data_IF_995128362543
#
_entry.id   IF_995128362543
#
_cell.length_a   1.000
_cell.length_b   1.000
_cell.length_c   1.000
_cell.angle_alpha   90.00
_cell.angle_beta   90.00
_cell.angle_gamma   90.00
#
_symmetry.space_group_name_H-M   'P 1'
#
loop_
_entity.id
_entity.type
_entity.pdbx_description
1 polymer ?
#
# COMPACT_ATOMS: atom_id res chain seq x y z
N UNK A 1 14.30 43.93 -17.20
CA UNK A 1 13.42 43.25 -17.18
C UNK A 1 13.17 41.73 -16.22
N UNK A 2 13.56 41.78 -15.07
CA UNK A 2 13.40 40.43 -14.86
C UNK A 2 12.33 39.53 -14.06
N UNK A 3 11.82 38.90 -14.88
CA UNK A 3 10.86 38.02 -14.74
C UNK A 3 10.93 36.97 -13.42
N UNK A 4 10.47 37.79 -12.11
CA UNK A 4 10.02 36.81 -10.93
C UNK A 4 9.35 35.26 -11.15
N UNK A 5 10.06 34.15 -10.44
CA UNK A 5 8.57 32.85 -10.58
C UNK A 5 7.66 33.29 -9.53
N UNK A 6 6.60 32.82 -10.28
CA UNK A 6 5.39 32.66 -9.50
C UNK A 6 5.58 31.86 -8.21
N UNK A 7 4.84 32.10 -6.68
CA UNK A 7 4.99 31.09 -5.64
C UNK A 7 3.91 30.12 -5.92
N UNK A 8 4.41 28.96 -6.34
CA UNK A 8 3.56 27.60 -6.65
C UNK A 8 2.70 27.84 -4.74
N UNK A 9 1.27 27.18 -4.94
CA UNK A 9 0.06 27.48 -3.88
C UNK A 9 0.95 26.68 -2.51
N UNK A 10 0.39 27.90 -1.54
CA UNK A 10 0.88 27.89 -0.21
C UNK A 10 -0.30 26.33 0.56
N UNK A 11 0.18 25.25 0.42
CA UNK A 11 -0.07 24.46 0.81
C UNK A 11 -0.64 24.88 2.80
N UNK A 12 -1.31 23.70 3.03
CA UNK A 12 -1.79 24.10 4.51
C UNK A 12 -0.65 24.44 5.94
N UNK A 13 -1.12 25.43 6.36
CA UNK A 13 0.05 25.54 7.61
C UNK A 13 0.64 24.20 8.10
N UNK A 14 1.91 24.23 7.84
CA UNK A 14 2.33 22.89 8.82
C UNK A 14 3.13 23.96 9.28
N UNK A 15 2.86 24.43 10.71
CA UNK A 15 3.58 24.48 11.72
C UNK A 15 5.17 24.09 11.82
N UNK A 16 6.31 24.25 11.47
CA UNK A 16 7.48 23.88 11.11
C UNK A 16 7.66 23.41 12.48
N UNK A 17 7.35 22.38 13.16
CA UNK A 17 7.30 21.54 14.19
C UNK A 17 8.49 20.74 13.88
N UNK A 18 9.88 21.16 14.55
CA UNK A 18 11.43 20.18 14.23
C UNK A 18 10.12 18.80 14.59
N UNK A 19 9.99 18.05 13.96
CA UNK A 19 10.10 16.23 14.08
C UNK A 19 11.22 15.56 14.43
N UNK A 20 11.62 14.98 15.65
CA UNK A 20 12.29 14.59 16.56
C UNK A 20 12.76 12.89 15.86
N UNK A 21 13.16 12.32 15.28
CA UNK A 21 13.46 10.99 15.02
C UNK A 21 13.57 10.03 15.86
N UNK A 22 12.93 9.07 16.32
CA UNK A 22 12.36 8.51 17.58
C UNK A 22 13.47 6.67 17.09
N UNK A 23 13.62 6.42 18.18
CA UNK A 23 14.18 4.27 18.21
C UNK A 23 12.54 4.14 17.77
N UNK A 24 13.16 2.69 17.75
CA UNK A 24 11.95 1.21 18.22
C UNK A 24 11.89 1.10 19.46
N UNK A 25 10.91 1.08 19.87
CA UNK A 25 10.40 1.02 21.20
C UNK A 25 10.96 -0.04 21.96
N UNK A 26 11.25 -1.26 21.44
CA UNK A 26 12.08 -1.77 22.02
C UNK A 26 13.53 -2.29 21.33
N UNK A 27 14.41 -0.87 20.93
CA UNK A 27 15.27 -1.13 20.40
C UNK A 27 16.55 -1.19 21.47
N UNK A 28 16.38 -1.32 22.24
CA UNK A 28 17.00 -1.70 23.61
C UNK A 28 17.49 -2.88 23.92
N UNK A 29 16.26 -3.72 23.94
CA UNK A 29 16.15 -4.99 23.55
C UNK A 29 16.76 -5.68 22.52
N UNK A 30 17.21 -5.19 21.39
CA UNK A 30 16.83 -5.82 20.51
C UNK A 30 15.92 -6.03 19.33
N UNK A 31 14.47 -5.42 19.96
CA UNK A 31 13.85 -5.35 19.01
C UNK A 31 13.68 -3.96 17.79
N UNK A 32 12.91 -4.19 16.65
CA UNK A 32 12.31 -3.90 16.11
C UNK A 32 11.26 -3.75 15.62
N UNK A 33 10.83 -2.69 15.02
CA UNK A 33 9.20 -2.17 14.68
C UNK A 33 8.81 -2.39 13.03
N UNK A 34 8.14 -3.03 12.51
CA UNK A 34 8.23 -3.18 11.03
C UNK A 34 6.71 -2.85 10.78
N UNK A 35 7.09 -2.69 9.34
CA UNK A 35 5.37 -1.84 8.45
C UNK A 35 5.01 -2.04 7.71
N UNK A 36 4.14 -2.73 7.05
CA UNK A 36 3.52 -3.65 6.48
C UNK A 36 2.34 -2.63 5.96
N UNK A 37 2.81 -2.22 4.25
CA UNK A 37 1.53 -1.10 3.92
C UNK A 37 0.91 -2.45 2.30
N UNK A 38 -0.34 -1.94 2.44
CA UNK A 38 -0.86 -1.76 1.34
C UNK A 38 -0.71 -0.43 0.41
N UNK A 39 -0.20 -0.20 -1.14
CA UNK A 39 -0.10 0.96 -1.84
C UNK A 39 -1.11 1.76 -1.93
N UNK A 40 -1.88 0.88 -2.73
CA UNK A 40 -2.88 1.18 -3.43
C UNK A 40 -3.70 1.43 -2.74
N UNK A 41 -5.15 1.95 -2.60
CA UNK A 41 -5.88 2.74 -2.03
C UNK A 41 -5.90 2.93 -0.68
N UNK A 42 -4.74 2.48 0.02
CA UNK A 42 -4.14 2.44 1.16
C UNK A 42 -3.37 3.68 1.57
N UNK A 43 -2.23 3.58 1.14
CA UNK A 43 -1.21 4.55 1.05
C UNK A 43 -1.47 5.98 0.00
N UNK A 44 -1.79 5.12 -0.88
CA UNK A 44 -2.18 6.38 -2.07
C UNK A 44 -3.60 6.06 -3.06
N UNK A 45 -4.14 7.07 -3.08
CA UNK A 45 -5.32 6.77 -4.42
C UNK A 45 -4.46 7.05 -5.92
N UNK A 46 -4.42 5.99 -6.54
CA UNK A 46 -3.93 6.28 -7.91
C UNK A 46 -5.14 6.14 -8.88
N UNK A 47 -5.19 6.60 -9.99
CA UNK A 47 -6.34 6.56 -10.94
C UNK A 47 -5.78 6.02 -12.06
N UNK A 48 -5.12 4.46 -11.78
CA UNK A 48 -5.09 3.42 -12.68
C UNK A 48 -6.37 2.86 -13.29
N UNK A 49 -6.44 2.74 -14.74
CA UNK A 49 -7.63 2.18 -15.45
C UNK A 49 -7.81 0.68 -15.17
N UNK A 50 -8.68 0.13 -14.72
CA UNK A 50 -9.14 -1.04 -15.31
C UNK A 50 -9.68 -1.44 -16.62
N UNK A 51 -9.86 -2.30 -17.57
CA UNK A 51 -9.96 -2.26 -18.91
C UNK A 51 -11.20 -3.29 -19.23
N UNK A 52 -12.37 -3.12 -19.32
CA UNK A 52 -12.96 -3.96 -20.00
C UNK A 52 -13.69 -4.40 -21.02
N UNK A 53 -13.72 -5.37 -21.38
CA UNK A 53 -13.75 -5.80 -23.29
C UNK A 53 -15.52 -5.97 -23.44
N UNK A 54 -16.13 -5.76 -23.85
CA UNK A 54 -17.09 -5.79 -24.97
C UNK A 54 -17.22 -6.99 -25.21
N UNK A 55 -18.07 -8.04 -24.99
CA UNK A 55 -18.16 -9.36 -25.34
C UNK A 55 -18.42 -9.73 -26.99
N UNK A 56 -19.61 -8.55 -27.72
CA UNK A 56 -18.94 -9.07 -29.36
C UNK A 56 -18.12 -8.06 -29.98
N UNK A 57 -18.14 -6.77 -29.62
CA UNK A 57 -18.14 -5.82 -30.47
C UNK A 57 -16.09 -5.96 -30.29
N UNK A 58 -15.53 -6.39 -28.50
CA UNK A 58 -14.36 -6.31 -28.00
C UNK A 58 -14.02 -4.72 -27.69
N UNK A 59 -14.89 -3.80 -27.71
CA UNK A 59 -14.70 -2.28 -27.17
C UNK A 59 -14.51 -2.17 -25.86
N UNK A 60 -13.59 -1.63 -25.80
CA UNK A 60 -12.54 -1.40 -24.66
C UNK A 60 -13.52 0.03 -23.90
N UNK A 61 -13.66 -0.16 -22.18
CA UNK A 61 -14.08 0.42 -21.11
C UNK A 61 -13.65 0.77 -19.99
N UNK A 62 -12.86 1.65 -19.67
CA UNK A 62 -12.40 1.89 -18.44
C UNK A 62 -13.27 2.54 -17.00
N UNK A 63 -12.51 1.57 -16.12
CA UNK A 63 -13.46 1.42 -15.00
C UNK A 63 -12.40 2.03 -13.42
N UNK A 64 -12.37 2.24 -12.72
CA UNK A 64 -11.46 2.95 -11.67
C UNK A 64 -11.89 2.08 -10.66
N UNK A 65 -10.90 1.39 -10.08
CA UNK A 65 -10.50 0.41 -8.85
C UNK A 65 -12.15 0.61 -7.87
N UNK A 66 -12.61 1.83 -7.84
CA UNK A 66 -13.43 1.57 -6.98
C UNK A 66 -14.84 1.07 -7.66
N UNK A 67 -14.96 1.37 -9.09
CA UNK A 67 -15.99 1.01 -9.85
C UNK A 67 -15.53 -0.75 -9.67
N UNK A 68 -14.99 -1.10 -9.61
CA UNK A 68 -14.44 -2.49 -9.87
C UNK A 68 -14.25 -3.20 -8.63
N UNK A 69 -14.30 -2.55 -7.57
CA UNK A 69 -14.51 -3.36 -6.22
C UNK A 69 -16.31 -3.60 -5.62
N UNK A 70 -16.75 -2.88 -6.34
CA UNK A 70 -18.36 -2.99 -6.03
C UNK A 70 -19.32 -3.60 -7.38
N UNK A 71 -18.56 -3.80 -8.49
CA UNK A 71 -19.51 -4.34 -9.90
C UNK A 71 -18.22 -5.70 -10.07
N UNK A 72 -16.99 -6.10 -9.77
CA UNK A 72 -16.43 -7.54 -10.14
C UNK A 72 -16.63 -8.32 -10.36
N UNK A 73 -17.87 -8.56 -8.94
CA UNK A 73 -18.08 -10.17 -9.29
C UNK A 73 -19.93 -10.36 -10.07
N UNK A 74 -20.29 -8.78 -10.73
CA UNK A 74 -21.31 -9.04 -11.41
C UNK A 74 -20.98 -9.05 -13.18
N UNK A 75 -19.78 -8.73 -13.16
CA UNK A 75 -19.17 -8.59 -14.83
C UNK A 75 -19.58 -9.44 -15.63
N UNK A 76 -19.88 -9.51 -16.47
CA UNK A 76 -20.58 -10.47 -17.55
C UNK A 76 -21.75 -11.30 -16.92
N UNK A 77 -22.56 -10.89 -16.02
CA UNK A 77 -23.62 -11.93 -15.80
C UNK A 77 -24.76 -10.81 -15.65
N UNK A 78 -24.78 -10.03 -14.71
CA UNK A 78 -25.98 -9.09 -14.71
C UNK A 78 -24.92 -7.62 -14.48
N UNK A 79 -26.49 -6.79 -13.87
CA UNK A 79 -25.95 -5.23 -14.07
C UNK A 79 -25.56 -4.61 -15.63
N UNK A 80 -24.99 -3.09 -15.02
CA UNK A 80 -24.70 -2.33 -15.94
C UNK A 80 -22.96 -2.87 -17.50
N UNK A 81 -22.21 -4.33 -16.81
CA UNK A 81 -21.39 -4.37 -17.53
C UNK A 81 -21.86 -5.90 -17.25
N UNK A 82 -22.96 -6.30 -18.02
CA UNK A 82 -23.30 -8.08 -18.27
C UNK A 82 -22.94 -8.60 -19.43
N UNK A 83 -22.82 -7.17 -20.48
CA UNK A 83 -22.37 -7.44 -21.36
C UNK A 83 -20.84 -7.03 -21.65
N UNK A 84 -20.14 -7.16 -20.58
CA UNK A 84 -18.37 -6.89 -20.85
C UNK A 84 -18.06 -8.50 -20.34
N UNK A 85 -16.92 -8.54 -20.54
CA UNK A 85 -15.88 -9.73 -20.13
C UNK A 85 -14.54 -8.90 -19.54
N UNK A 86 -14.17 -10.22 -18.26
CA UNK A 86 -12.88 -9.78 -17.79
C UNK A 86 -11.88 -10.54 -18.63
N UNK A 87 -10.58 -10.02 -19.11
CA UNK A 87 -9.55 -10.93 -19.83
C UNK A 87 -8.23 -10.64 -18.98
N UNK A 88 -7.65 -11.50 -18.58
CA UNK A 88 -6.54 -11.90 -17.77
C UNK A 88 -5.47 -12.40 -18.15
N UNK A 89 -5.12 -12.02 -19.66
CA UNK A 89 -4.08 -12.19 -20.05
C UNK A 89 -3.24 -10.96 -19.67
N UNK A 90 -2.13 -11.15 -19.46
CA UNK A 90 -1.42 -9.49 -18.27
C UNK A 90 -0.80 -8.19 -19.22
N UNK A 91 -0.14 -8.74 -20.88
CA UNK A 91 -0.17 -7.61 -21.38
C UNK A 91 -1.52 -6.84 -21.88
N UNK A 92 -1.82 -7.45 -21.96
CA UNK A 92 -3.61 -7.02 -22.93
C UNK A 92 -4.76 -6.81 -22.57
N UNK A 93 -5.47 -7.82 -21.22
CA UNK A 93 -6.35 -7.89 -20.96
C UNK A 93 -6.45 -6.92 -20.12
N UNK A 94 -7.11 -6.80 -18.60
CA UNK A 94 -7.77 -6.53 -17.85
C UNK A 94 -7.15 -5.46 -17.12
N UNK A 95 -5.76 -6.32 -16.73
CA UNK A 95 -4.92 -5.65 -15.32
C UNK A 95 -3.81 -4.96 -16.49
N UNK A 96 -3.74 -4.35 -17.35
CA UNK A 96 -2.63 -4.23 -18.39
C UNK A 96 -1.66 -3.26 -17.55
N UNK A 97 -2.56 -1.88 -17.20
CA UNK A 97 -2.09 -1.06 -16.61
C UNK A 97 -1.36 -0.80 -15.25
N UNK A 98 -1.56 -2.41 -15.02
CA UNK A 98 -1.46 -2.78 -13.23
C UNK A 98 0.30 -3.34 -13.81
N UNK A 99 0.83 -3.48 -14.90
CA UNK A 99 2.14 -4.08 -15.42
C UNK A 99 2.79 -3.06 -15.57
N UNK A 100 4.40 -4.01 -15.50
CA UNK A 100 5.28 -2.80 -16.48
C UNK A 100 4.92 -3.41 -17.91
N UNK A 101 5.72 -2.61 -18.83
CA UNK A 101 5.43 -2.38 -20.11
C UNK A 101 7.10 -2.21 -20.50
N UNK A 102 7.27 -3.26 -21.91
CA UNK A 102 8.51 -2.25 -22.38
C UNK A 102 8.39 -1.46 -23.51
N UNK A 103 9.19 -0.78 -23.87
CA UNK A 103 8.93 0.43 -24.96
C UNK A 103 7.93 0.56 -26.18
N UNK A 104 8.01 -0.31 -26.49
CA UNK A 104 7.08 -0.56 -27.77
C UNK A 104 5.80 -0.81 -26.89
N UNK A 105 5.45 -1.32 -26.03
CA UNK A 105 4.30 -1.40 -25.23
C UNK A 105 3.95 -0.07 -24.58
N UNK A 106 4.89 1.02 -24.67
CA UNK A 106 4.66 1.86 -23.72
C UNK A 106 4.10 3.25 -25.11
N UNK A 107 5.28 2.77 -26.00
CA UNK A 107 4.76 3.71 -26.88
C UNK A 107 3.12 3.54 -27.17
N UNK A 108 2.68 2.60 -27.75
CA UNK A 108 0.92 1.92 -27.81
C UNK A 108 0.34 2.58 -26.90
N UNK A 109 1.07 2.55 -25.48
CA UNK A 109 -0.26 2.77 -24.66
C UNK A 109 0.11 4.23 -24.75
N UNK A 110 0.57 5.18 -25.35
CA UNK A 110 0.79 7.20 -25.84
C UNK A 110 1.89 7.10 -23.93
N UNK A 111 2.56 6.22 -23.67
CA UNK A 111 3.54 6.20 -22.54
C UNK A 111 4.76 6.75 -22.74
N UNK A 112 5.42 7.42 -22.20
CA UNK A 112 7.03 7.65 -21.81
C UNK A 112 7.89 7.14 -20.54
N UNK A 113 7.36 6.54 -19.77
CA UNK A 113 6.92 6.06 -18.64
C UNK A 113 6.13 4.72 -17.75
N UNK A 114 6.71 4.01 -17.35
CA UNK A 114 5.69 2.93 -16.41
C UNK A 114 4.50 3.79 -16.09
N UNK A 115 3.28 2.96 -16.32
CA UNK A 115 2.00 3.23 -15.83
C UNK A 115 1.88 4.03 -14.23
N UNK A 116 2.46 3.16 -13.60
CA UNK A 116 2.47 3.42 -12.24
C UNK A 116 3.17 4.65 -11.90
N UNK A 117 3.99 4.84 -12.69
CA UNK A 117 5.17 6.50 -12.12
C UNK A 117 4.34 7.71 -13.05
N UNK A 118 3.35 7.37 -13.49
CA UNK A 118 2.35 8.37 -14.30
C UNK A 118 1.64 8.82 -13.35
N UNK A 119 1.36 7.82 -13.23
CA UNK A 119 -0.13 7.88 -11.95
C UNK A 119 0.15 8.25 -10.95
N UNK A 120 1.37 8.27 -10.16
CA UNK A 120 1.95 8.91 -8.80
C UNK A 120 2.29 10.16 -9.49
N UNK A 121 2.99 10.59 -10.77
CA UNK A 121 3.26 11.74 -10.96
C UNK A 121 1.92 12.60 -11.26
N UNK A 122 1.17 12.47 -11.92
CA UNK A 122 -0.21 12.77 -11.83
C UNK A 122 -1.16 12.94 -10.33
N UNK A 123 -1.07 12.25 -9.50
CA UNK A 123 -1.49 11.78 -8.16
C UNK A 123 -1.11 13.18 -7.61
N UNK A 124 0.38 13.84 -7.98
CA UNK A 124 1.23 14.74 -7.39
C UNK A 124 0.88 16.06 -7.40
N UNK A 125 0.11 16.21 -8.70
CA UNK A 125 -0.70 17.32 -9.44
C UNK A 125 -2.05 17.56 -8.75
N UNK A 126 -2.69 16.90 -7.63
CA UNK A 126 -3.59 17.23 -6.86
C UNK A 126 -3.40 17.29 -5.61
N UNK A 127 -4.44 18.44 -4.93
CA UNK A 127 -4.66 18.23 -3.53
C UNK A 127 -4.58 17.24 -2.75
N UNK A 128 -3.46 17.25 -1.70
CA UNK A 128 -3.37 16.10 -0.69
C UNK A 128 -4.90 15.46 -0.20
N UNK A 129 -5.68 15.38 0.03
CA UNK A 129 -6.83 15.07 0.36
C UNK A 129 -7.56 14.47 -1.16
N UNK A 130 -7.23 14.19 -2.35
CA UNK A 130 -7.66 13.61 -3.07
C UNK A 130 -6.50 12.33 -3.36
N UNK A 131 -5.21 12.09 -2.95
CA UNK A 131 -4.85 10.96 -3.18
C UNK A 131 -3.82 10.65 -2.16
N UNK A 132 -3.24 11.32 -1.27
CA UNK A 132 -3.05 10.43 0.28
C UNK A 132 -4.33 9.59 0.65
N UNK A 133 -3.84 8.55 1.21
CA UNK A 133 -4.76 7.13 1.71
C UNK A 133 -4.76 7.46 3.28
N UNK A 134 -5.67 6.76 3.43
CA UNK A 134 -5.46 6.56 5.05
C UNK A 134 -5.27 6.34 5.85
N UNK A 135 -3.69 5.44 5.41
CA UNK A 135 -2.39 4.76 5.81
C UNK A 135 -1.28 6.03 5.69
N UNK A 136 -1.74 7.13 4.82
CA UNK A 136 -0.32 7.83 4.25
C UNK A 136 0.25 8.70 5.72
N UNK A 137 0.02 8.57 6.75
CA UNK A 137 0.41 9.15 7.99
C UNK A 137 1.56 8.05 8.71
N UNK A 138 1.25 6.71 8.48
CA UNK A 138 1.69 5.76 9.22
C UNK A 138 2.95 5.55 8.37
N UNK A 139 2.63 4.92 6.66
CA UNK A 139 3.50 5.28 5.74
C UNK A 139 4.91 6.71 6.01
N UNK A 140 4.44 7.45 5.83
CA UNK A 140 5.01 8.46 6.60
C UNK A 140 6.19 9.01 7.56
N UNK A 141 5.49 8.29 8.68
CA UNK A 141 6.08 8.01 9.76
C UNK A 141 7.25 6.89 9.91
N UNK A 142 6.58 5.56 9.49
CA UNK A 142 7.99 4.95 9.21
C UNK A 142 9.05 4.96 8.62
N UNK A 143 9.00 5.54 7.39
CA UNK A 143 9.96 6.51 6.18
C UNK A 143 10.83 7.56 6.99
N UNK A 144 10.27 8.39 7.61
CA UNK A 144 10.83 9.53 8.73
C UNK A 144 11.50 8.84 9.67
N UNK A 145 11.44 7.66 10.49
CA UNK A 145 12.14 6.85 11.37
C UNK A 145 12.76 5.80 10.53
N UNK A 146 12.93 5.76 9.72
CA UNK A 146 13.70 4.80 8.91
C UNK A 146 13.67 3.19 9.55
N UNK A 147 12.30 3.23 9.48
CA UNK A 147 11.41 1.58 10.24
C UNK A 147 11.68 0.79 8.92
N UNK A 148 12.10 -0.58 9.16
CA UNK A 148 12.09 -1.60 8.37
C UNK A 148 10.46 -1.37 7.28
N UNK A 149 10.28 -1.31 6.42
CA UNK A 149 9.01 -1.23 5.28
C UNK A 149 8.92 -2.62 4.57
N UNK A 150 7.83 -3.14 4.41
CA UNK A 150 6.89 -4.37 3.22
C UNK A 150 5.84 -3.28 2.56
N UNK A 151 5.74 -3.19 1.21
CA UNK A 151 4.86 -2.82 0.67
C UNK A 151 4.44 -4.00 -0.24
N UNK A 152 3.44 -4.17 0.42
CA UNK A 152 2.27 -5.24 -0.41
C UNK A 152 1.49 -5.19 -1.29
N UNK A 153 1.35 -5.32 -2.60
CA UNK A 153 0.45 -4.66 -3.25
C UNK A 153 -0.30 -5.72 -4.60
N UNK A 154 -1.38 -5.42 -5.06
CA UNK A 154 -1.94 -6.39 -5.84
C UNK A 154 -1.55 -5.58 -7.24
N UNK A 155 -1.01 -4.70 -7.24
CA UNK A 155 0.07 -4.31 -8.69
C UNK A 155 0.61 -5.85 -9.05
N UNK A 156 0.62 -5.86 -10.37
CA UNK A 156 2.14 -6.33 -10.78
C UNK A 156 3.31 -5.81 -11.61
N UNK A 157 3.56 -4.70 -11.26
CA UNK A 157 5.00 -3.96 -11.34
C UNK A 157 6.21 -4.13 -11.27
N UNK A 158 7.26 -3.89 -11.63
CA UNK A 158 8.34 -4.63 -11.06
C UNK A 158 8.65 -3.71 -9.22
N UNK A 159 9.62 -4.11 -8.96
CA UNK A 159 9.94 -3.79 -7.61
C UNK A 159 10.32 -2.33 -7.39
N UNK A 160 11.47 -2.37 -8.36
CA UNK A 160 11.99 -1.25 -8.62
C UNK A 160 11.01 0.02 -9.62
N UNK A 161 10.19 -0.53 -9.98
CA UNK A 161 8.68 0.71 -10.74
C UNK A 161 8.37 1.46 -9.49
N UNK A 162 8.21 0.52 -8.20
CA UNK A 162 7.29 0.82 -7.30
C UNK A 162 8.71 1.83 -6.43
N UNK A 163 9.46 1.36 -6.26
CA UNK A 163 10.75 2.28 -5.80
C UNK A 163 10.92 3.83 -6.56
N UNK A 164 10.47 3.86 -7.82
CA UNK A 164 10.57 4.62 -8.48
C UNK A 164 9.70 5.70 -8.27
N UNK A 165 8.12 5.00 -7.87
CA UNK A 165 7.07 6.19 -7.50
C UNK A 165 7.33 6.84 -6.48
N UNK A 166 7.78 5.98 -5.32
CA UNK A 166 8.33 6.56 -4.38
C UNK A 166 9.43 7.62 -4.06
N UNK A 167 9.89 7.51 -5.01
CA UNK A 167 10.96 8.58 -5.59
C UNK A 167 10.69 9.79 -5.59
N UNK A 168 9.24 9.62 -6.72
CA UNK A 168 8.91 10.83 -7.11
C UNK A 168 8.22 11.73 -5.89
N UNK A 169 7.69 11.03 -4.75
CA UNK A 169 6.53 11.40 -3.61
C UNK A 169 8.23 11.81 -3.07
N UNK A 170 9.43 11.78 -3.01
CA UNK A 170 10.57 12.29 -1.70
C UNK A 170 11.03 13.37 -2.82
N UNK A 171 11.10 13.51 -4.22
CA UNK A 171 11.26 14.38 -4.60
C UNK A 171 10.59 15.50 -5.25
N UNK A 172 9.10 15.35 -4.79
CA UNK A 172 8.16 16.35 -4.73
C UNK A 172 8.47 16.91 -3.04
N UNK A 173 8.95 16.35 -2.16
CA UNK A 173 9.28 16.92 -0.98
C UNK A 173 7.97 16.49 0.12
N UNK A 174 6.96 15.25 -0.86
CA UNK A 174 6.16 14.52 0.70
C UNK A 174 6.40 13.53 1.27
N UNK A 175 7.45 13.31 1.28
CA UNK A 175 8.37 12.17 1.94
C UNK A 175 9.91 12.80 2.33
N UNK A 176 10.70 12.59 3.24
CA UNK A 176 11.49 13.06 3.52
C UNK A 176 13.15 12.54 3.23
N UNK A 177 12.47 11.68 2.56
CA UNK A 177 13.43 10.39 2.32
C UNK A 177 12.78 8.90 1.64
N UNK A 178 14.10 7.73 1.26
CA UNK A 178 13.03 6.88 0.46
C UNK A 178 12.99 6.03 1.85
N UNK A 179 11.61 4.70 1.85
CA UNK A 179 11.40 3.88 3.28
C UNK A 179 12.87 3.23 3.16
N UNK A 180 12.90 2.46 4.42
CA UNK A 180 13.94 1.21 5.09
C UNK A 180 13.46 -0.06 3.67
N UNK A 181 13.49 -0.17 3.17
CA UNK A 181 12.47 -1.19 2.53
C UNK A 181 13.27 -2.42 2.81
N UNK A 182 12.42 -3.29 3.44
CA UNK A 182 12.60 -4.85 4.04
C UNK A 182 12.26 -5.61 2.71
N UNK A 183 11.11 -4.91 1.90
CA UNK A 183 10.93 -5.83 0.99
C UNK A 183 9.70 -5.14 0.09
N UNK A 184 9.61 -5.33 -0.99
CA UNK A 184 8.80 -5.23 -2.51
C UNK A 184 8.00 -6.07 -2.86
N UNK A 185 6.60 -6.64 -2.27
CA UNK A 185 5.49 -7.85 -2.89
C UNK A 185 4.81 -7.06 -3.40
N UNK A 186 5.19 -6.59 -5.30
CA UNK A 186 3.92 -6.95 -6.06
C UNK A 186 3.01 -8.23 -6.58
N UNK A 187 2.34 -8.50 -5.59
CA UNK A 187 1.41 -10.04 -5.16
C UNK A 187 1.15 -10.59 -6.98
N UNK A 188 0.48 -9.39 -7.92
CA UNK A 188 0.55 -10.17 -8.80
C UNK A 188 1.62 -10.47 -10.17
N UNK A 189 2.76 -10.00 -9.66
CA UNK A 189 3.96 -9.87 -10.60
C UNK A 189 4.13 -11.53 -10.97
N UNK A 190 4.16 -12.26 -11.94
CA UNK A 190 4.58 -13.85 -12.23
C UNK A 190 5.63 -14.26 -10.89
N UNK A 191 7.03 -13.59 -11.32
CA UNK A 191 7.98 -13.80 -10.50
C UNK A 191 7.56 -14.02 -9.35
N UNK A 192 7.48 -12.95 -8.31
CA UNK A 192 6.94 -12.82 -7.40
C UNK A 192 5.74 -13.68 -6.64
N UNK A 193 5.13 -14.18 -8.10
CA UNK A 193 3.90 -15.22 -7.25
C UNK A 193 4.68 -16.61 -7.25
N UNK A 194 5.71 -16.91 -8.11
CA UNK A 194 6.40 -18.50 -7.69
C UNK A 194 7.30 -17.88 -6.64
N UNK A 195 7.74 -17.14 -6.50
CA UNK A 195 8.45 -16.66 -4.86
C UNK A 195 7.52 -17.16 -4.10
N UNK A 196 6.47 -16.70 -4.32
CA UNK A 196 5.13 -17.11 -3.03
C UNK A 196 4.93 -18.24 -3.01
N UNK A 197 4.93 -19.31 -3.84
CA UNK A 197 4.58 -20.54 -4.02
C UNK A 197 3.86 -20.70 -4.75
N UNK A 198 3.08 -19.22 -5.94
CA UNK A 198 2.67 -19.98 -6.57
C UNK A 198 3.07 -20.18 -7.71
N UNK A 199 3.57 -21.68 -8.29
CA UNK A 199 4.25 -21.76 -9.45
C UNK A 199 3.22 -22.17 -10.88
N UNK A 200 2.07 -22.31 -10.14
CA UNK A 200 1.17 -22.51 -11.39
C UNK A 200 0.48 -21.34 -12.15
N UNK A 201 0.62 -20.38 -11.44
CA UNK A 201 -0.11 -19.13 -11.48
C UNK A 201 -1.86 -18.86 -11.41
N UNK A 202 -2.13 -19.82 -10.62
CA UNK A 202 -3.70 -20.56 -10.24
C UNK A 202 -3.83 -19.64 -8.74
N UNK A 203 -3.27 -19.01 -7.85
CA UNK A 203 -3.51 -18.36 -6.70
C UNK A 203 -4.13 -17.13 -6.92
N UNK A 204 -5.39 -16.53 -5.86
CA UNK A 204 -6.28 -15.38 -6.08
C UNK A 204 -5.09 -14.46 -5.24
N UNK A 205 -5.18 -13.11 -5.47
CA UNK A 205 -4.59 -11.87 -5.21
C UNK A 205 -4.45 -11.93 -3.49
N UNK A 206 -5.81 -12.64 -2.92
CA UNK A 206 -5.71 -12.44 -1.44
C UNK A 206 -4.52 -13.54 -0.99
N UNK A 207 -4.83 -14.76 -0.93
CA UNK A 207 -3.66 -15.82 -0.36
C UNK A 207 -2.45 -15.33 -0.88
N UNK A 208 -2.36 -14.83 -1.94
CA UNK A 208 -0.97 -14.21 -2.21
C UNK A 208 -0.30 -13.03 -1.34
N UNK A 209 -1.56 -12.56 -0.95
CA UNK A 209 -0.93 -10.91 0.07
C UNK A 209 -0.79 -11.69 1.44
N UNK A 210 -1.30 -13.22 2.09
CA UNK A 210 -1.43 -13.44 3.33
C UNK A 210 0.08 -14.65 3.47
N UNK A 211 0.48 -15.36 2.03
CA UNK A 211 2.21 -15.27 1.63
C UNK A 211 3.14 -14.49 2.02
N UNK A 212 2.65 -12.69 1.31
CA UNK A 212 3.79 -11.64 1.36
C UNK A 212 3.90 -11.41 2.86
N UNK A 213 2.79 -11.74 3.88
CA UNK A 213 2.53 -10.70 5.09
C UNK A 213 3.65 -12.19 5.84
N UNK A 214 3.70 -13.34 5.34
CA UNK A 214 4.42 -14.22 5.83
C UNK A 214 6.24 -14.09 5.78
N UNK A 215 6.53 -14.10 4.16
CA UNK A 215 7.78 -14.11 3.81
C UNK A 215 8.54 -12.69 4.21
N UNK A 216 7.21 -11.47 4.56
CA UNK A 216 7.79 -9.94 4.90
C UNK A 216 8.39 -10.52 6.66
N UNK A 217 7.85 -11.34 7.07
CA UNK A 217 8.36 -11.51 8.58
C UNK A 217 8.95 -12.54 8.77
N UNK A 218 9.66 -13.24 7.61
CA UNK A 218 10.76 -14.30 7.41
C UNK A 218 11.33 -13.56 7.51
N UNK A 219 11.43 -12.31 6.53
CA UNK A 219 12.36 -12.13 6.01
C UNK A 219 12.88 -10.75 7.00
N UNK A 220 12.65 -10.46 7.81
CA UNK A 220 12.68 -9.59 9.18
C UNK A 220 13.98 -10.23 10.12
N UNK A 221 13.26 -11.53 10.32
CA UNK A 221 14.05 -12.61 10.71
C UNK A 221 15.75 -13.02 10.59
N UNK A 222 15.37 -13.03 8.85
CA UNK A 222 16.57 -13.46 8.41
C UNK A 222 17.68 -11.81 8.05
N UNK A 223 16.93 -10.63 8.08
CA UNK A 223 18.12 -9.83 7.99
C UNK A 223 18.09 -9.17 9.24
N UNK A 224 17.29 -9.36 10.28
CA UNK A 224 17.54 -8.45 11.57
C UNK A 224 17.79 -9.34 12.53
N UNK A 225 17.66 -10.61 12.42
CA UNK A 225 18.05 -11.47 13.48
C UNK A 225 16.70 -11.81 14.19
N UNK A 226 16.44 -13.13 14.92
CA UNK A 226 15.33 -13.19 15.98
C UNK A 226 15.39 -12.29 17.13
N UNK A 227 14.32 -11.72 17.59
CA UNK A 227 14.22 -11.06 18.74
C UNK A 227 12.50 -11.46 18.98
N UNK A 228 12.29 -11.31 20.01
CA UNK A 228 11.15 -11.80 21.22
C UNK A 228 10.44 -10.40 21.17
N UNK A 229 11.02 -9.26 20.69
CA UNK A 229 10.83 -8.00 21.05
C UNK A 229 10.49 -7.29 19.79
N UNK A 230 10.44 -8.19 18.65
CA UNK A 230 10.07 -7.86 17.44
C UNK A 230 8.34 -7.39 17.27
N UNK A 231 8.21 -6.11 16.41
CA UNK A 231 6.69 -6.09 16.20
C UNK A 231 6.38 -5.54 15.17
N UNK A 232 5.39 -6.36 14.65
CA UNK A 232 4.83 -6.22 13.12
C UNK A 232 3.35 -5.91 13.09
N UNK A 233 3.21 -4.65 11.98
CA UNK A 233 2.02 -3.63 11.97
C UNK A 233 1.69 -3.71 10.73
N UNK A 234 0.61 -4.37 10.54
CA UNK A 234 0.07 -3.81 8.69
C UNK A 234 -0.98 -3.31 8.76
N UNK A 235 -1.31 -1.78 7.81
CA UNK A 235 -2.57 -1.16 8.30
C UNK A 235 -3.32 -1.30 7.09
N UNK A 236 -4.49 -1.34 7.36
CA UNK A 236 -5.52 -1.71 5.97
C UNK A 236 -7.09 -1.01 6.12
N UNK A 237 -7.91 -0.75 5.48
CA UNK A 237 -8.94 0.11 5.66
C UNK A 237 -10.30 -0.68 4.85
N UNK A 238 -9.95 -1.83 3.75
CA UNK A 238 -10.66 -2.73 3.55
C UNK A 238 -11.61 -4.00 4.31
N UNK A 239 -12.63 -4.09 5.09
CA UNK A 239 -12.92 -4.79 5.97
C UNK A 239 -12.49 -6.23 5.48
N UNK A 240 -12.37 -6.66 4.05
CA UNK A 240 -12.65 -7.90 3.53
C UNK A 240 -10.96 -8.25 3.86
N UNK A 241 -9.89 -6.75 3.41
CA UNK A 241 -8.03 -7.28 3.81
C UNK A 241 -7.94 -7.21 5.47
N UNK A 242 -8.62 -6.61 5.86
CA UNK A 242 -8.57 -6.90 7.23
C UNK A 242 -8.43 -8.02 8.16
N UNK A 243 -9.67 -8.73 7.53
CA UNK A 243 -10.15 -10.26 8.00
C UNK A 243 -8.75 -10.77 7.54
N UNK A 244 -8.01 -11.00 6.21
CA UNK A 244 -6.82 -11.86 5.91
C UNK A 244 -6.15 -11.40 6.33
N UNK A 245 -5.80 -10.39 6.94
CA UNK A 245 -4.45 -9.77 7.81
C UNK A 245 -4.26 -10.64 8.98
N UNK A 246 -5.82 -10.49 9.76
CA UNK A 246 -5.97 -10.65 10.95
C UNK A 246 -5.78 -12.48 11.19
N UNK A 247 -6.31 -13.33 9.87
CA UNK A 247 -6.22 -14.63 10.26
C UNK A 247 -4.29 -14.93 10.26
N UNK A 248 -4.05 -14.27 8.88
CA UNK A 248 -2.58 -14.52 9.07
C UNK A 248 -1.74 -13.75 10.02
N UNK A 249 -1.60 -12.53 10.44
CA UNK A 249 -0.80 -12.43 11.69
C UNK A 249 -1.40 -13.20 13.04
N UNK A 250 -2.72 -13.88 13.10
CA UNK A 250 -2.61 -15.00 14.49
C UNK A 250 -1.49 -15.96 14.14
N UNK A 251 -1.62 -16.65 12.60
CA UNK A 251 -0.60 -17.88 12.48
C UNK A 251 0.39 -17.70 12.72
N UNK A 252 0.95 -16.06 12.38
CA UNK A 252 2.61 -16.06 12.64
C UNK A 252 2.56 -15.69 14.17
N UNK A 253 1.56 -15.45 14.93
CA UNK A 253 1.42 -15.21 16.54
C UNK A 253 1.86 -16.29 17.66
N UNK A 254 1.20 -17.45 16.19
CA UNK A 254 1.30 -18.74 16.67
C UNK A 254 2.63 -19.65 17.17
N UNK A 255 3.04 -19.36 15.63
CA UNK A 255 4.90 -19.18 15.39
C UNK A 255 5.73 -18.89 16.69
N UNK A 256 5.22 -17.39 16.06
CA UNK A 256 6.44 -16.54 17.17
C UNK A 256 5.41 -16.10 18.61
N UNK A 257 5.24 -16.94 19.08
CA UNK A 257 4.15 -16.10 20.49
C UNK A 257 4.70 -14.90 21.49
N UNK A 258 6.08 -15.11 21.39
CA UNK A 258 6.86 -13.48 22.08
C UNK A 258 6.42 -12.56 21.26
N UNK A 259 6.67 -12.84 19.61
CA UNK A 259 6.64 -11.19 19.52
C UNK A 259 5.07 -10.67 19.17
N UNK A 260 4.97 -9.15 18.77
CA UNK A 260 4.18 -8.51 18.97
C UNK A 260 3.44 -8.54 17.59
N UNK A 261 1.79 -8.92 17.38
CA UNK A 261 1.39 -8.41 15.69
C UNK A 261 0.32 -7.60 16.26
N UNK A 262 0.79 -6.30 14.69
CA UNK A 262 -0.68 -5.57 15.10
C UNK A 262 -1.54 -5.48 14.07
N UNK A 263 -3.14 -5.50 14.18
CA UNK A 263 -3.31 -4.91 13.31
C UNK A 263 -4.12 -3.25 12.92
N UNK A 264 -3.73 -2.64 12.30
CA UNK A 264 -4.10 -0.95 12.20
C UNK A 264 -5.61 -1.08 11.41
N UNK A 265 -6.57 -0.48 12.15
CA UNK A 265 -7.54 0.05 11.06
C UNK A 265 -7.65 1.52 10.95
N UNK A 266 -7.66 2.10 9.45
CA UNK A 266 -7.63 3.17 9.38
C UNK A 266 -8.94 4.11 8.84
N UNK A 267 -9.96 4.19 9.20
CA UNK A 267 -11.60 4.57 9.14
C UNK A 267 -11.58 5.85 9.59
N UNK A 268 -12.11 6.70 8.53
CA UNK A 268 -12.96 7.89 8.51
C UNK A 268 -11.59 8.90 9.53
N UNK A 269 -10.26 8.76 9.30
CA UNK A 269 -9.24 9.41 10.38
C UNK A 269 -9.34 8.78 12.31
N UNK A 270 -10.01 7.71 11.93
CA UNK A 270 -9.84 7.00 13.44
C UNK A 270 -8.66 6.25 13.27
N UNK A 271 -7.85 6.04 14.64
CA UNK A 271 -6.82 4.81 14.28
C UNK A 271 -6.99 4.06 15.09
N UNK A 272 -7.78 2.63 15.26
CA UNK A 272 -7.75 1.49 16.49
C UNK A 272 -6.73 0.73 15.97
N UNK A 273 -5.98 0.67 16.85
CA UNK A 273 -4.82 -0.62 17.09
C UNK A 273 -5.24 -1.63 17.92
N UNK A 274 -5.13 -3.02 17.17
CA UNK A 274 -5.18 -3.85 17.63
C UNK A 274 -4.54 -4.77 17.69
N UNK A 275 -3.82 -5.36 18.61
CA UNK A 275 -3.21 -6.55 19.55
C UNK A 275 -3.88 -7.65 18.98
N UNK A 276 -2.90 -8.58 17.98
CA UNK A 276 -3.37 -10.15 18.09
C UNK A 276 -2.95 -10.62 18.72
N UNK A 277 -4.02 -11.82 19.49
CA UNK A 277 -3.26 -12.66 20.62
C UNK A 277 -3.88 -13.98 19.91
N UNK A 278 -2.90 -14.95 21.20
CA UNK A 278 -4.15 -16.49 20.64
C UNK A 278 -5.63 -16.46 21.53
N UNK A 279 -5.88 -15.87 21.96
CA UNK A 279 -7.42 -15.85 22.69
C UNK A 279 -8.24 -14.36 21.39
N UNK A 280 -7.43 -13.94 20.48
CA UNK A 280 -8.35 -13.03 19.57
C UNK A 280 -7.60 -11.53 19.90
N UNK A 281 -8.43 -10.50 19.17
CA UNK A 281 -7.73 -9.08 19.04
C UNK A 281 -8.10 -8.76 20.43
N UNK A 282 -7.00 -7.88 21.15
CA UNK A 282 -7.34 -6.39 21.95
C UNK A 282 -6.92 -5.31 21.28
N UNK A 283 -7.90 -4.89 21.53
CA UNK A 283 -8.25 -3.58 20.82
C UNK A 283 -7.79 -2.30 21.59
N UNK A 284 -6.96 -1.27 21.46
CA UNK A 284 -6.41 0.09 22.15
C UNK A 284 -6.97 1.36 21.60
N UNK A 285 -8.36 1.52 21.50
CA UNK A 285 -8.91 2.96 21.17
C UNK A 285 -7.92 3.97 21.34
N UNK A 286 -7.32 4.58 20.22
CA UNK A 286 -6.88 6.12 20.63
C UNK A 286 -8.27 6.96 20.01
N UNK A 287 -8.29 7.91 21.50
CA UNK A 287 -9.52 9.01 20.98
C UNK A 287 -9.14 9.92 19.61
N UNK A 288 -9.50 10.21 18.81
CA UNK A 288 -9.86 11.64 18.34
C UNK A 288 -10.38 12.76 18.98
N UNK A 289 -9.58 13.52 19.68
CA UNK A 289 -9.70 15.18 20.20
C UNK A 289 -10.05 15.41 19.00
N UNK A 290 -11.32 16.22 19.73
CA UNK A 290 -12.21 16.71 18.36
C UNK A 290 -11.75 18.37 18.16
N UNK A 291 -12.55 18.59 16.97
CA UNK A 291 -13.08 19.86 16.53
C UNK A 291 -10.88 20.50 15.73
N UNK A 292 -11.23 20.09 14.90
CA UNK A 292 -10.68 20.75 13.44
C UNK A 292 -9.79 19.54 12.86
N UNK A 293 -9.98 19.55 11.44
CA UNK A 293 -9.69 18.70 10.09
C UNK A 293 -7.97 19.63 9.93
N UNK A 294 -7.06 19.57 10.75
CA UNK A 294 -5.23 19.64 11.02
C UNK A 294 -4.49 19.29 11.50
N UNK A 295 -3.63 18.20 11.26
CA UNK A 295 -2.76 17.29 11.77
C UNK A 295 -3.13 16.24 13.05
N UNK A 296 -2.68 15.21 12.70
CA UNK A 296 -2.89 14.14 13.76
C UNK A 296 -1.65 14.23 14.82
N UNK A 297 -2.41 14.06 15.68
CA UNK A 297 -1.63 14.07 16.81
C UNK A 297 -0.49 13.22 17.15
N UNK A 298 0.96 13.59 17.42
CA UNK A 298 1.55 12.63 17.48
C UNK A 298 1.92 11.86 18.54
N UNK A 299 1.11 11.59 19.49
CA UNK A 299 0.64 10.12 20.40
C UNK A 299 -0.14 9.32 19.99
N UNK A 300 -1.01 9.91 18.29
CA UNK A 300 -1.58 8.47 17.72
C UNK A 300 -0.59 7.74 16.96
N UNK A 301 0.01 8.31 16.25
CA UNK A 301 1.21 7.58 15.52
C UNK A 301 2.39 6.63 16.06
N UNK A 302 2.47 7.41 17.61
CA UNK A 302 3.49 7.01 18.45
C UNK A 302 3.72 5.56 18.99
N UNK A 303 2.89 4.87 19.01
CA UNK A 303 2.07 3.85 19.20
C UNK A 303 2.72 2.17 18.97
N UNK A 304 3.77 2.88 17.93
CA UNK A 304 5.11 1.27 17.29
C UNK A 304 6.20 1.28 18.50
#
# INVERSE_FOLDING_TARGET
MSSQPIPSGVSQLELAIERSREKDRNFHLGGRSFYFFDFDDNVAFLSTPLVLFHKQSGEEKMVSSGQWALEHVRIGKTGIYKDFEIRWEDQTGTFRHFRDHDEEQLRKLGFSTQTFLQDVAEALGFPDLQWKGPSWQCFYHATFNQRPVSVITARGHEAETIKGGVRLLVGSGHLPMEPNYLSIFPVSNPEIRKFLGDAELNENTAELKQRAIRASVEMALRTYGYSAHHRFGMSDDDPRNIQLIIEEMTRLKATYPEMSFFMIETHKGDFVKHEITLSGLKGSRVPSSDTSQQSLSETQIRLF
#
